data_IF_469165235908
#
_entry.id   IF_469165235908
#
_cell.length_a   1.000
_cell.length_b   1.000
_cell.length_c   1.000
_cell.angle_alpha   90.00
_cell.angle_beta   90.00
_cell.angle_gamma   90.00
#
_symmetry.space_group_name_H-M   'P 1'
#
loop_
_entity.id
_entity.type
_entity.pdbx_description
1 polymer ?
#
# COMPACT_ATOMS: atom_id res chain seq x y z
N UNK A 1 3.17 5.20 3.88
CA UNK A 1 2.42 4.78 5.11
C UNK A 1 2.79 3.32 5.38
N UNK A 2 2.07 2.60 6.22
CA UNK A 2 2.47 1.15 6.46
C UNK A 2 1.26 0.30 6.09
N UNK A 3 0.95 0.14 4.82
CA UNK A 3 -0.27 -0.69 4.44
C UNK A 3 0.01 -1.94 3.65
N UNK A 4 -1.03 -2.74 3.50
CA UNK A 4 -0.80 -4.01 2.70
C UNK A 4 -1.85 -4.09 1.56
N UNK A 5 -1.87 -3.23 0.54
CA UNK A 5 -2.98 -3.48 -0.48
C UNK A 5 -2.44 -4.39 -1.59
N UNK A 6 -3.25 -4.66 -2.58
CA UNK A 6 -2.85 -5.55 -3.73
C UNK A 6 -2.81 -4.80 -5.08
N UNK A 7 -1.79 -4.04 -5.37
CA UNK A 7 -1.75 -3.30 -6.69
C UNK A 7 -1.23 -1.87 -6.53
N UNK A 8 -1.95 -1.00 -5.85
CA UNK A 8 -1.45 0.42 -5.68
C UNK A 8 -1.09 0.64 -4.21
N UNK A 9 0.15 0.42 -3.87
CA UNK A 9 0.60 0.60 -2.45
C UNK A 9 1.10 2.06 -2.32
N UNK A 10 0.73 2.83 -1.31
CA UNK A 10 1.25 4.25 -1.22
C UNK A 10 2.00 4.43 0.10
N UNK A 11 2.62 5.57 0.26
CA UNK A 11 3.37 5.82 1.53
C UNK A 11 2.53 5.39 2.75
#
# INVERSE_FOLDING_TARGET
>A
ALLVTXGLVLA
#
